data_IF_232912104568
#
_entry.id   IF_232912104568
#
_cell.length_a   1.000
_cell.length_b   1.000
_cell.length_c   1.000
_cell.angle_alpha   90.00
_cell.angle_beta   90.00
_cell.angle_gamma   90.00
#
_symmetry.space_group_name_H-M   'P 1'
#
loop_
_entity.id
_entity.type
_entity.pdbx_description
1 polymer ?
#
# COMPACT_ATOMS: atom_id res chain seq x y z
N UNK A 1 53.56 -5.13 -12.98
CA UNK A 1 52.16 -4.10 -13.26
C UNK A 1 51.14 -5.18 -12.33
N UNK A 2 51.30 -3.99 -11.11
CA UNK A 2 49.96 -4.43 -10.30
C UNK A 2 48.76 -4.29 -10.62
N UNK A 3 47.79 -5.43 -10.83
CA UNK A 3 46.38 -4.97 -11.10
C UNK A 3 45.49 -4.74 -9.77
N UNK A 4 45.27 -3.74 -9.65
CA UNK A 4 44.88 -3.58 -8.35
C UNK A 4 43.23 -4.38 -8.41
N UNK A 5 42.72 -4.37 -6.82
CA UNK A 5 41.92 -4.93 -6.90
C UNK A 5 40.78 -4.12 -6.48
N UNK A 6 39.69 -3.80 -7.39
CA UNK A 6 38.39 -3.23 -7.69
C UNK A 6 37.46 -4.34 -6.47
N UNK A 7 37.39 -4.13 -5.05
CA UNK A 7 36.34 -4.39 -4.72
C UNK A 7 35.34 -3.99 -5.05
N UNK A 8 34.53 -4.95 -5.39
CA UNK A 8 32.65 -4.38 -5.60
C UNK A 8 32.51 -4.02 -4.22
N UNK A 9 32.21 -3.20 -3.64
CA UNK A 9 31.56 -2.85 -2.86
C UNK A 9 29.82 -3.08 -3.13
N UNK A 10 29.71 -4.03 -3.31
CA UNK A 10 28.17 -4.27 -3.18
C UNK A 10 27.81 -3.73 -2.20
N UNK A 11 27.07 -2.74 -2.50
CA UNK A 11 26.27 -1.54 -1.87
C UNK A 11 24.99 -2.66 -2.13
N UNK A 12 24.50 -3.35 -0.67
CA UNK A 12 23.08 -3.85 -0.48
C UNK A 12 21.96 -2.49 -0.33
N UNK A 13 21.03 -2.46 -1.02
CA UNK A 13 20.20 -1.27 -0.97
C UNK A 13 19.82 -1.20 0.49
N UNK A 14 20.24 -0.14 1.12
CA UNK A 14 20.09 -0.01 2.35
C UNK A 14 18.69 -0.07 2.50
N UNK A 15 17.99 -0.63 3.11
CA UNK A 15 16.88 -0.70 3.51
C UNK A 15 16.41 0.12 5.04
N UNK A 16 16.54 1.87 4.30
CA UNK A 16 15.97 2.63 5.24
C UNK A 16 14.70 2.22 5.27
N UNK A 17 14.66 1.66 6.64
CA UNK A 17 13.31 1.69 7.12
C UNK A 17 12.30 2.40 7.58
N UNK A 18 11.60 3.21 7.33
CA UNK A 18 11.10 5.13 6.95
C UNK A 18 10.91 5.14 8.38
N UNK A 19 10.63 4.13 9.70
CA UNK A 19 10.89 4.57 10.87
C UNK A 19 12.32 4.91 11.45
N UNK A 20 13.53 4.50 10.67
CA UNK A 20 14.70 5.15 11.15
C UNK A 20 15.42 6.27 10.35
N UNK A 21 14.90 6.50 9.00
CA UNK A 21 14.67 7.47 8.32
C UNK A 21 14.27 8.98 8.61
N UNK A 22 13.33 9.01 9.30
CA UNK A 22 12.40 9.83 10.15
C UNK A 22 13.54 10.62 11.28
N UNK A 23 14.14 10.00 12.35
CA UNK A 23 15.18 10.04 13.24
C UNK A 23 16.73 10.61 12.93
N UNK A 24 16.60 10.21 11.19
CA UNK A 24 18.43 10.68 10.85
C UNK A 24 18.01 11.80 9.85
N UNK A 25 19.02 12.48 10.53
CA UNK A 25 18.93 14.05 9.72
C UNK A 25 19.31 14.19 8.83
N UNK A 26 20.47 13.07 8.84
CA UNK A 26 21.39 12.83 7.28
C UNK A 26 20.57 12.60 6.02
N UNK A 27 19.37 11.41 6.43
CA UNK A 27 18.16 10.53 5.25
C UNK A 27 17.39 11.58 5.51
N UNK A 28 16.78 12.12 6.53
CA UNK A 28 15.40 13.56 6.47
C UNK A 28 16.05 14.70 5.57
N UNK A 29 17.71 14.78 5.24
CA UNK A 29 17.97 15.47 4.03
C UNK A 29 17.75 15.13 2.52
N UNK A 30 18.31 13.98 2.29
CA UNK A 30 18.13 13.08 1.20
C UNK A 30 16.67 12.95 0.91
N UNK A 31 15.60 12.80 1.54
CA UNK A 31 14.54 12.14 1.53
C UNK A 31 13.97 13.61 1.14
N UNK A 32 14.03 15.14 1.91
CA UNK A 32 13.66 16.40 1.02
C UNK A 32 14.01 16.59 -0.03
N UNK A 33 15.25 16.48 -0.65
CA UNK A 33 16.06 16.28 -1.71
C UNK A 33 15.14 15.30 -3.10
N UNK A 34 14.53 14.46 -2.79
CA UNK A 34 13.91 13.37 -3.21
C UNK A 34 11.96 14.09 -3.38
N UNK A 35 11.75 14.34 -2.72
CA UNK A 35 10.29 15.09 -2.04
C UNK A 35 10.82 16.37 -3.47
N UNK A 36 11.78 17.07 -3.64
CA UNK A 36 11.83 18.51 -3.81
C UNK A 36 11.54 18.16 -5.81
N UNK A 37 12.43 17.23 -6.11
CA UNK A 37 12.41 16.43 -7.43
C UNK A 37 11.19 15.55 -7.83
N UNK A 38 10.53 15.28 -6.57
CA UNK A 38 9.40 14.44 -7.26
C UNK A 38 8.24 15.56 -7.35
N UNK A 39 8.48 17.11 -6.56
CA UNK A 39 7.58 17.79 -7.35
C UNK A 39 7.55 18.55 -8.05
N UNK A 40 9.08 18.58 -8.76
CA UNK A 40 9.10 19.06 -10.01
C UNK A 40 8.48 18.13 -11.54
N UNK A 41 7.89 16.56 -11.00
CA UNK A 41 7.54 16.24 -12.07
C UNK A 41 6.19 16.63 -12.71
N UNK A 42 5.91 16.84 -13.54
CA UNK A 42 4.69 17.09 -14.17
C UNK A 42 3.68 16.16 -14.65
N UNK A 43 5.08 14.92 -15.10
CA UNK A 43 3.99 13.91 -15.72
C UNK A 43 3.90 12.80 -15.28
N UNK A 44 4.54 12.46 -14.04
CA UNK A 44 4.81 11.25 -12.90
C UNK A 44 3.68 11.32 -11.93
N UNK A 45 3.60 12.68 -11.97
CA UNK A 45 2.89 13.19 -10.18
C UNK A 45 1.77 13.90 -10.67
N UNK A 46 0.50 13.31 -9.88
CA UNK A 46 -0.46 14.54 -9.85
C UNK A 46 -0.79 16.08 -10.42
N UNK A 47 -1.34 16.67 -10.68
CA UNK A 47 -1.49 17.86 -10.69
C UNK A 47 -1.46 18.06 -8.99
N UNK A 48 -2.36 18.32 -8.17
CA UNK A 48 -2.31 18.36 -6.73
C UNK A 48 -1.37 18.24 -5.70
N UNK A 49 -0.23 17.68 -6.39
CA UNK A 49 1.13 17.12 -6.16
C UNK A 49 2.23 18.35 -6.59
N UNK A 50 1.89 18.37 -7.73
CA UNK A 50 2.68 19.09 -8.56
C UNK A 50 3.35 20.56 -7.70
N UNK A 51 4.93 20.52 -7.73
CA UNK A 51 4.86 22.44 -7.08
C UNK A 51 4.62 21.82 -5.43
N UNK A 52 4.37 21.28 -5.23
CA UNK A 52 4.10 21.18 -3.72
C UNK A 52 5.17 20.13 -2.81
N UNK A 53 6.32 20.34 -2.70
CA UNK A 53 7.25 19.35 -1.76
C UNK A 53 6.89 18.91 -0.78
N UNK A 54 6.33 19.97 0.14
CA UNK A 54 5.89 19.26 1.57
C UNK A 54 4.81 18.08 1.56
N UNK A 55 3.63 18.01 0.39
CA UNK A 55 2.40 16.83 0.01
C UNK A 55 3.18 16.00 -0.37
N UNK A 56 4.30 16.36 -1.38
CA UNK A 56 5.09 15.15 -2.01
C UNK A 56 6.32 14.24 -0.73
N UNK A 57 7.05 15.25 -0.01
CA UNK A 57 7.12 14.44 1.27
C UNK A 57 6.90 13.90 2.28
N UNK A 58 5.36 13.71 2.12
CA UNK A 58 4.43 13.23 2.88
C UNK A 58 4.00 11.91 2.56
N UNK A 59 4.14 11.61 0.81
CA UNK A 59 3.56 10.93 -0.23
C UNK A 59 4.85 9.84 0.12
N UNK A 60 6.23 10.27 0.11
CA UNK A 60 7.62 9.64 -0.20
C UNK A 60 7.94 8.76 1.21
N UNK A 61 7.64 9.30 2.57
CA UNK A 61 7.78 8.96 3.71
C UNK A 61 6.76 7.76 3.64
N UNK A 62 5.37 7.58 3.31
CA UNK A 62 4.16 6.82 3.73
C UNK A 62 4.60 5.28 3.05
N UNK A 63 5.23 5.82 1.10
CA UNK A 63 5.10 5.11 0.60
C UNK A 63 6.67 4.12 1.02
N UNK A 64 7.70 5.02 1.62
CA UNK A 64 8.74 3.78 2.50
C UNK A 64 8.15 2.91 3.63
N UNK A 65 7.25 3.54 4.44
CA UNK A 65 6.61 3.26 5.11
C UNK A 65 5.98 1.65 4.77
N UNK A 66 5.26 1.52 3.49
CA UNK A 66 4.74 0.49 2.52
C UNK A 66 5.92 -0.62 2.18
N UNK A 67 7.18 0.37 1.86
CA UNK A 67 7.88 -0.62 1.37
C UNK A 67 7.62 -0.44 -0.15
N UNK A 68 6.95 0.66 -0.76
CA UNK A 68 6.38 0.62 -1.94
C UNK A 68 6.83 1.89 -3.07
N UNK A 69 6.74 1.82 -3.90
CA UNK A 69 7.59 3.20 -5.32
C UNK A 69 7.06 4.63 -4.73
N UNK A 70 7.53 5.39 -4.07
CA UNK A 70 6.49 6.30 -4.05
C UNK A 70 5.93 7.36 -5.89
N UNK A 71 6.46 7.05 -6.42
CA UNK A 71 5.85 7.59 -7.55
C UNK A 71 4.51 6.59 -8.02
N UNK A 72 4.52 5.18 -7.64
CA UNK A 72 3.77 4.73 -8.22
C UNK A 72 2.00 4.67 -7.19
N UNK A 73 2.81 5.28 -5.42
CA UNK A 73 1.79 6.01 -4.89
C UNK A 73 0.93 7.25 -5.02
N UNK A 74 1.88 8.22 -5.59
CA UNK A 74 1.85 8.99 -5.38
C UNK A 74 0.51 9.02 -7.21
N UNK A 75 0.48 8.59 -8.23
CA UNK A 75 -0.30 8.35 -9.02
C UNK A 75 -1.59 7.50 -8.86
N UNK A 76 -1.89 7.29 -7.24
CA UNK A 76 -3.31 6.52 -6.89
C UNK A 76 -3.71 7.31 -6.01
N UNK A 77 -2.90 8.67 -5.56
CA UNK A 77 -3.46 9.37 -4.78
C UNK A 77 -4.60 10.69 -5.53
N UNK A 78 -6.17 10.72 -4.90
CA UNK A 78 -6.67 11.97 -4.99
C UNK A 78 -6.99 12.97 -4.31
N UNK A 79 -7.77 14.00 -4.71
CA UNK A 79 -8.40 14.81 -3.48
C UNK A 79 -9.87 14.85 -3.36
N UNK A 80 -10.10 14.57 -2.00
CA UNK A 80 -11.77 14.86 -1.72
C UNK A 80 -11.74 16.01 -0.92
N UNK A 81 -12.81 16.82 -0.75
CA UNK A 81 -12.79 17.70 -0.22
C UNK A 81 -11.59 18.82 0.62
N UNK A 82 -10.55 18.46 -0.46
CA UNK A 82 -8.86 18.95 0.27
C UNK A 82 -8.57 18.06 1.08
N UNK A 83 -9.04 16.97 1.48
CA UNK A 83 -7.93 15.61 1.84
C UNK A 83 -7.02 14.97 1.13
N UNK A 84 -6.29 14.50 1.33
CA UNK A 84 -5.30 13.63 0.26
C UNK A 84 -6.08 12.25 0.77
N UNK A 85 -6.45 11.55 -0.33
CA UNK A 85 -7.45 9.92 -0.40
C UNK A 85 -6.07 9.13 -1.13
N UNK A 86 -6.36 7.64 -0.95
CA UNK A 86 -5.77 7.12 -1.71
C UNK A 86 -6.62 5.83 -2.21
N UNK A 87 -6.46 5.90 -3.43
CA UNK A 87 -7.20 4.70 -4.36
C UNK A 87 -7.46 3.72 -3.84
N UNK A 88 -8.58 2.93 -3.24
CA UNK A 88 -8.74 1.53 -2.98
C UNK A 88 -8.03 0.78 -3.56
N UNK A 89 -7.68 0.37 -4.88
CA UNK A 89 -6.57 -0.21 -5.73
C UNK A 89 -5.28 -0.12 -4.61
N UNK A 90 -4.66 0.69 -4.48
CA UNK A 90 -3.61 1.01 -3.67
C UNK A 90 -3.47 0.40 -2.45
N UNK A 91 -4.53 0.61 -1.43
CA UNK A 91 -4.79 0.27 -0.25
C UNK A 91 -4.95 -1.58 -0.26
N UNK A 92 -5.57 -1.95 -1.12
CA UNK A 92 -5.60 -3.37 -0.85
C UNK A 92 -4.13 -3.94 -1.63
N UNK A 93 -3.19 -3.33 -2.42
CA UNK A 93 -2.02 -3.76 -2.68
C UNK A 93 -1.07 -3.59 -1.88
N UNK A 94 -1.06 -2.43 -0.64
CA UNK A 94 -0.27 -2.46 0.68
C UNK A 94 -0.97 -3.34 1.51
N UNK A 95 -2.10 -3.61 1.76
CA UNK A 95 -2.15 -5.00 2.82
C UNK A 95 -2.41 -6.08 2.36
N UNK A 96 -2.08 -6.71 1.20
CA UNK A 96 -1.94 -7.80 0.27
C UNK A 96 -0.44 -8.16 0.32
N UNK A 97 0.64 -6.78 0.63
CA UNK A 97 2.12 -7.30 0.73
C UNK A 97 2.66 -7.03 2.22
N UNK A 98 1.42 -6.96 3.11
CA UNK A 98 1.73 -6.73 4.66
C UNK A 98 1.90 -8.39 4.68
N UNK A 99 2.71 -8.50 5.58
CA UNK A 99 2.92 -10.15 6.10
C UNK A 99 1.97 -10.04 7.58
N UNK A 100 0.91 -8.93 7.78
CA UNK A 100 0.31 -9.17 8.77
C UNK A 100 -0.75 -9.77 8.23
N UNK A 101 -1.05 -10.66 7.17
CA UNK A 101 -2.25 -11.24 6.72
C UNK A 101 -1.87 -12.50 5.99
N UNK A 102 -1.92 -13.98 6.47
CA UNK A 102 -1.56 -14.82 5.88
C UNK A 102 -2.72 -15.29 4.96
N UNK A 103 -2.86 -16.01 3.48
CA UNK A 103 -2.82 -16.37 2.11
C UNK A 103 -4.44 -15.74 1.68
N UNK A 104 -4.82 -16.10 0.74
CA UNK A 104 -5.45 -14.64 0.16
C UNK A 104 -7.05 -14.51 0.72
N UNK A 105 -7.60 -13.10 0.15
CA UNK A 105 -9.12 -12.78 0.61
C UNK A 105 -10.28 -13.68 0.81
N UNK A 106 -11.33 -13.55 1.43
CA UNK A 106 -12.29 -14.85 1.52
C UNK A 106 -13.44 -13.53 1.29
N UNK A 107 -14.42 -14.28 0.54
CA UNK A 107 -15.39 -13.77 0.08
C UNK A 107 -16.94 -14.70 0.18
N UNK A 108 -17.43 -14.35 1.33
CA UNK A 108 -19.06 -14.83 0.58
C UNK A 108 -19.82 -13.80 0.55
N UNK A 109 -20.62 -14.55 -0.61
CA UNK A 109 -22.08 -14.03 -1.14
C UNK A 109 -23.07 -14.23 -0.31
N UNK A 110 -23.69 -13.51 0.21
CA UNK A 110 -24.98 -13.77 1.18
C UNK A 110 -26.15 -13.11 0.21
N UNK A 111 -27.03 -13.49 -0.14
CA UNK A 111 -28.72 -13.25 -0.49
C UNK A 111 -28.91 -13.92 -1.75
N UNK A 112 -30.21 -13.58 -2.61
CA UNK A 112 -30.85 -14.49 -3.59
C UNK A 112 -29.93 -14.04 -5.07
N UNK A 113 -28.70 -13.83 -5.14
CA UNK A 113 -28.08 -13.55 -6.33
C UNK A 113 -28.30 -14.29 -7.52
N UNK A 114 -28.91 -15.27 -7.43
CA UNK A 114 -29.48 -15.84 -8.77
C UNK A 114 -30.60 -15.08 -9.76
N UNK A 115 -31.53 -14.18 -8.64
CA UNK A 115 -32.79 -13.65 -8.93
C UNK A 115 -31.93 -12.22 -9.72
N UNK A 116 -30.84 -11.63 -9.73
CA UNK A 116 -30.55 -10.54 -10.39
C UNK A 116 -29.18 -11.00 -11.35
N UNK A 117 -28.74 -12.35 -11.23
CA UNK A 117 -27.89 -12.58 -12.01
C UNK A 117 -27.99 -12.51 -13.81
N UNK A 118 -27.93 -11.63 -14.73
CA UNK A 118 -28.15 -11.45 -15.70
C UNK A 118 -29.20 -10.18 -16.31
N UNK A 119 -29.56 -10.04 -15.45
CA UNK A 119 -31.08 -8.37 -15.73
C UNK A 119 -30.08 -7.50 -15.80
N UNK A 120 -30.50 -6.66 -16.47
CA UNK A 120 -29.95 -5.02 -16.87
C UNK A 120 -30.84 -3.98 -16.02
N UNK A 121 -31.79 -4.35 -16.09
CA UNK A 121 -32.83 -3.19 -15.35
C UNK A 121 -33.60 -3.58 -14.39
N UNK A 122 -33.94 -3.04 -13.39
CA UNK A 122 -34.71 -3.35 -12.53
C UNK A 122 -34.32 -4.07 -11.61
N UNK A 123 -33.01 -4.42 -10.92
CA UNK A 123 -32.20 -5.17 -9.87
C UNK A 123 -32.96 -4.58 -8.68
N UNK A 124 -33.76 -5.64 -8.27
CA UNK A 124 -33.79 -5.49 -6.63
C UNK A 124 -32.84 -6.16 -5.53
N UNK A 125 -31.88 -5.23 -5.29
CA UNK A 125 -30.74 -5.37 -4.53
C UNK A 125 -30.79 -5.78 -3.05
N UNK A 126 -32.04 -5.66 -2.89
CA UNK A 126 -32.14 -5.88 -1.15
C UNK A 126 -32.16 -6.87 -0.55
N UNK A 127 -31.01 -6.62 0.36
CA UNK A 127 -31.13 -8.01 0.91
C UNK A 127 -29.74 -9.27 0.00
N UNK A 128 -28.97 -8.71 -0.24
CA UNK A 128 -27.44 -8.59 -0.94
C UNK A 128 -26.58 -8.08 -0.15
N UNK A 129 -25.40 -9.32 0.52
CA UNK A 129 -24.42 -8.52 0.51
C UNK A 129 -23.43 -9.34 0.30
N UNK A 130 -22.18 -8.76 0.47
CA UNK A 130 -21.12 -9.52 0.38
C UNK A 130 -20.14 -9.32 1.70
N UNK A 131 -19.53 -10.29 2.49
CA UNK A 131 -19.14 -9.97 3.66
C UNK A 131 -17.41 -10.50 2.98
N UNK A 132 -16.70 -10.14 3.23
CA UNK A 132 -15.06 -9.72 3.05
C UNK A 132 -14.41 -9.90 4.49
N UNK A 133 -13.67 -11.18 4.42
CA UNK A 133 -12.70 -11.20 5.77
C UNK A 133 -11.54 -12.31 5.26
N UNK A 134 -11.04 -12.38 6.42
CA UNK A 134 -9.65 -13.39 6.20
C UNK A 134 -9.05 -13.36 7.75
N UNK A 135 -8.65 -14.79 7.28
CA UNK A 135 -7.59 -14.73 8.92
C UNK A 135 -6.33 -14.47 9.12
N UNK A 136 -6.12 -13.33 10.30
CA UNK A 136 -5.02 -12.46 10.81
C UNK A 136 -4.11 -13.59 10.49
N UNK A 137 -2.10 -13.46 10.19
CA UNK A 137 -1.78 -13.98 9.68
C UNK A 137 -1.59 -14.20 11.38
N UNK A 138 -1.07 -15.76 11.90
CA UNK A 138 -0.43 -15.78 12.88
C UNK A 138 0.89 -15.71 13.27
N UNK A 139 1.57 -14.37 14.08
CA UNK A 139 2.42 -14.46 14.46
C UNK A 139 3.06 -15.56 15.71
N UNK A 140 3.23 -16.64 14.86
CA UNK A 140 4.11 -17.34 16.10
C UNK A 140 3.33 -17.84 17.55
N UNK A 141 2.72 -19.08 17.07
CA UNK A 141 3.05 -20.12 18.47
C UNK A 141 1.78 -20.01 19.59
N UNK A 142 0.47 -19.95 19.13
CA UNK A 142 0.02 -21.12 20.36
C UNK A 142 -1.26 -21.62 19.41
N UNK A 143 -1.39 -22.80 19.66
CA UNK A 143 -2.63 -23.83 19.58
C UNK A 143 -3.78 -23.44 19.66
N UNK A 144 -4.62 -22.53 18.13
CA UNK A 144 -6.27 -22.72 18.82
C UNK A 144 -6.89 -24.78 17.96
N UNK A 145 -6.96 -24.46 19.08
CA UNK A 145 -7.98 -26.06 18.81
C UNK A 145 -9.05 -25.57 17.58
N UNK A 146 -9.60 -26.28 17.54
CA UNK A 146 -10.65 -26.81 16.64
C UNK A 146 -12.10 -26.73 17.54
N UNK A 147 -12.19 -25.92 17.94
CA UNK A 147 -14.18 -25.84 18.79
C UNK A 147 -15.05 -26.47 17.42
N UNK A 148 -15.37 -27.75 17.31
CA UNK A 148 -16.35 -28.18 16.97
C UNK A 148 -17.79 -27.84 17.36
N UNK A 149 -18.10 -26.64 16.18
CA UNK A 149 -19.36 -26.77 16.41
C UNK A 149 -20.26 -27.57 16.40
N UNK A 150 -21.24 -27.99 17.12
CA UNK A 150 -22.39 -29.22 16.93
C UNK A 150 -23.66 -28.37 16.08
N UNK A 151 -24.45 -29.05 14.94
CA UNK A 151 -25.57 -28.73 14.52
C UNK A 151 -25.78 -30.07 13.19
#
# INVERSE_FOLDING_TARGET
MQNTNIIAAEQTPNTISASNAVFNVQALGQLTAFAELMAQSAVTVPKHLAGKPADCMAIVMQAMQWGMNPYAVAQKTHLVNGVLGYEAQLVNAVISSSSAIVGRFHYEYGGDWEKIAGKKDGRDELGLFVRVWRCPARRDGYHLGREHLPG
#
